data_IF_749734518491
#
_entry.id   IF_749734518491
#
_cell.length_a   1.000
_cell.length_b   1.000
_cell.length_c   1.000
_cell.angle_alpha   90.00
_cell.angle_beta   90.00
_cell.angle_gamma   90.00
#
_symmetry.space_group_name_H-M   'P 1'
#
loop_
_entity.id
_entity.type
_entity.pdbx_description
1 polymer ?
#
# COMPACT_ATOMS: atom_id res chain seq x y z
N UNK A 1 60.10 -18.93 -3.64
CA UNK A 1 58.68 -18.82 -4.08
C UNK A 1 57.14 -19.27 -3.32
N UNK A 2 57.42 -20.30 -2.32
CA UNK A 2 56.16 -20.77 -1.35
C UNK A 2 55.56 -19.40 -0.59
N UNK A 3 56.53 -18.68 -0.12
CA UNK A 3 56.19 -18.15 1.12
C UNK A 3 55.00 -17.04 0.85
N UNK A 4 54.87 -16.20 -0.62
CA UNK A 4 54.51 -15.57 -1.46
C UNK A 4 52.53 -15.82 -1.94
N UNK A 5 52.70 -16.75 -2.05
CA UNK A 5 51.48 -17.57 -2.19
C UNK A 5 50.65 -17.84 -1.16
N UNK A 6 51.01 -18.07 0.09
CA UNK A 6 50.38 -18.12 1.65
C UNK A 6 49.64 -16.31 1.76
N UNK A 7 50.82 -15.53 1.87
CA UNK A 7 50.44 -14.24 2.21
C UNK A 7 49.34 -13.48 1.42
N UNK A 8 49.39 -13.75 -0.10
CA UNK A 8 48.04 -13.60 -1.02
C UNK A 8 46.91 -14.42 -0.79
N UNK A 9 46.42 -15.72 -0.25
CA UNK A 9 45.52 -16.56 0.19
C UNK A 9 45.16 -15.31 1.10
N UNK A 10 45.90 -15.25 2.03
CA UNK A 10 45.42 -14.88 3.42
C UNK A 10 44.58 -13.55 3.28
N UNK A 11 45.25 -12.55 2.60
CA UNK A 11 45.13 -11.31 2.64
C UNK A 11 43.75 -11.51 1.52
N UNK A 12 43.03 -12.25 0.56
CA UNK A 12 42.60 -12.42 0.11
C UNK A 12 40.79 -12.62 0.85
N UNK A 13 41.29 -14.01 1.93
CA UNK A 13 40.41 -14.50 2.94
C UNK A 13 39.94 -13.10 3.74
N UNK A 14 41.31 -12.10 3.85
CA UNK A 14 40.54 -10.66 5.47
C UNK A 14 39.48 -10.36 4.17
N UNK A 15 39.91 -10.05 2.73
CA UNK A 15 39.27 -8.80 2.04
C UNK A 15 37.76 -9.50 1.96
N UNK A 16 37.71 -10.66 1.39
CA UNK A 16 36.25 -11.02 1.56
C UNK A 16 35.66 -11.71 2.86
N UNK A 17 36.12 -11.23 3.70
CA UNK A 17 35.25 -11.27 5.23
C UNK A 17 35.30 -9.89 5.83
N UNK A 18 36.11 -8.70 4.96
CA UNK A 18 35.30 -7.60 5.17
C UNK A 18 35.28 -7.04 4.47
N UNK A 19 34.32 -7.77 3.23
CA UNK A 19 33.31 -6.95 2.17
C UNK A 19 32.05 -8.04 2.79
N UNK A 20 32.22 -8.74 3.22
CA UNK A 20 31.14 -9.47 3.74
C UNK A 20 30.27 -8.73 5.19
N UNK A 21 31.26 -8.13 5.88
CA UNK A 21 30.47 -7.47 7.29
C UNK A 21 30.15 -6.02 6.37
N UNK A 22 31.00 -5.50 5.36
CA UNK A 22 29.89 -4.52 5.03
C UNK A 22 28.75 -4.19 4.05
N UNK A 23 27.95 -5.68 3.75
CA UNK A 23 26.77 -5.63 3.42
C UNK A 23 26.10 -6.14 3.87
N UNK A 24 26.33 -6.73 5.47
CA UNK A 24 25.13 -7.01 6.45
C UNK A 24 24.48 -5.93 7.10
N UNK A 25 24.75 -4.31 6.88
CA UNK A 25 24.00 -3.28 7.40
C UNK A 25 23.40 -2.76 5.84
N UNK A 26 22.40 -3.15 5.70
CA UNK A 26 21.55 -3.11 4.30
C UNK A 26 21.22 -1.01 5.14
N UNK A 27 20.53 -0.57 4.21
CA UNK A 27 20.33 0.85 4.90
C UNK A 27 19.35 1.41 5.62
N UNK A 28 19.81 2.45 7.03
CA UNK A 28 19.24 2.07 8.21
C UNK A 28 17.66 2.38 7.93
N UNK A 29 17.31 1.40 8.58
CA UNK A 29 15.70 1.34 8.69
C UNK A 29 15.19 2.07 9.70
N UNK A 30 14.43 3.33 9.87
CA UNK A 30 14.00 4.28 10.58
C UNK A 30 12.53 3.34 11.21
N UNK A 31 12.89 2.44 12.80
CA UNK A 31 11.94 1.99 13.55
C UNK A 31 11.13 3.44 14.46
N UNK A 32 10.43 2.77 15.20
CA UNK A 32 9.74 3.55 15.96
C UNK A 32 10.30 3.51 17.69
N UNK A 33 11.46 2.77 17.77
CA UNK A 33 12.65 2.77 18.78
C UNK A 33 13.94 3.99 18.13
N UNK A 34 14.22 4.19 16.82
CA UNK A 34 14.75 5.32 16.78
C UNK A 34 14.06 6.86 16.80
N UNK A 35 13.39 7.05 16.76
CA UNK A 35 12.21 8.23 17.44
C UNK A 35 12.60 8.60 19.08
N UNK A 36 12.86 9.48 19.58
CA UNK A 36 13.60 10.09 20.78
C UNK A 36 11.97 9.77 21.13
N UNK A 37 11.55 9.17 22.32
CA UNK A 37 10.37 8.79 23.05
C UNK A 37 10.56 10.06 24.00
N UNK A 38 10.19 11.17 23.52
CA UNK A 38 10.06 12.56 24.18
C UNK A 38 8.83 12.72 25.01
N UNK A 39 9.05 12.12 26.35
CA UNK A 39 7.94 12.23 27.47
C UNK A 39 7.44 13.60 27.81
N UNK A 40 6.47 13.51 27.05
CA UNK A 40 5.24 14.84 27.43
C UNK A 40 5.80 15.47 28.81
N UNK A 41 5.84 16.67 29.15
CA UNK A 41 6.46 17.03 30.50
C UNK A 41 4.48 17.80 30.59
N UNK A 42 4.13 17.56 32.48
CA UNK A 42 3.18 17.96 32.54
C UNK A 42 2.23 19.29 31.76
N UNK A 43 3.16 20.29 31.91
CA UNK A 43 2.94 21.82 31.06
C UNK A 43 2.46 21.53 29.81
N UNK A 44 3.30 20.64 29.20
CA UNK A 44 2.78 20.12 27.53
C UNK A 44 1.07 19.71 27.35
N UNK A 45 1.62 18.33 28.38
CA UNK A 45 -0.24 17.67 28.60
C UNK A 45 -1.51 18.72 29.00
N UNK A 46 -0.92 19.66 30.17
CA UNK A 46 -1.68 20.51 29.85
C UNK A 46 -2.13 21.55 28.53
N UNK A 47 -1.20 22.15 28.01
CA UNK A 47 -1.40 22.52 26.59
C UNK A 47 -2.04 22.09 26.11
N UNK A 48 -1.58 20.71 25.63
CA UNK A 48 -2.70 19.93 24.44
C UNK A 48 -3.89 20.02 25.18
N UNK A 49 -4.27 19.78 26.04
CA UNK A 49 -5.27 19.74 26.50
C UNK A 49 -6.46 20.45 26.55
N UNK A 50 -5.57 22.08 26.02
CA UNK A 50 -6.35 23.24 26.15
C UNK A 50 -6.34 23.38 24.53
N UNK A 51 -5.60 22.58 23.17
CA UNK A 51 -5.97 22.88 22.17
C UNK A 51 -7.58 22.45 21.64
N UNK A 52 -8.60 23.29 21.19
CA UNK A 52 -9.97 22.83 20.74
C UNK A 52 -9.48 21.79 19.40
N UNK A 53 -10.56 20.86 19.40
CA UNK A 53 -10.32 19.56 18.58
C UNK A 53 -10.34 20.82 16.91
N UNK A 54 -9.86 20.30 15.94
CA UNK A 54 -9.84 20.75 14.64
C UNK A 54 -10.87 20.79 13.90
N UNK A 55 -11.22 22.01 13.45
CA UNK A 55 -12.31 22.77 12.93
C UNK A 55 -12.03 21.91 11.81
N UNK A 56 -13.00 21.20 11.00
CA UNK A 56 -13.41 20.31 9.69
C UNK A 56 -14.71 20.64 9.30
N UNK A 57 -14.84 20.63 8.09
CA UNK A 57 -15.50 20.61 7.00
C UNK A 57 -15.80 19.66 6.30
N UNK A 58 -15.85 18.52 6.74
CA UNK A 58 -15.74 17.16 6.64
C UNK A 58 -17.88 16.72 7.45
N UNK A 59 -18.39 15.91 6.64
CA UNK A 59 -19.80 15.97 6.92
C UNK A 59 -20.14 14.82 7.75
N UNK A 60 -18.81 13.83 7.88
CA UNK A 60 -18.63 12.73 8.28
C UNK A 60 -16.66 12.38 8.56
N UNK A 61 -16.22 12.20 9.19
CA UNK A 61 -14.80 12.01 9.85
C UNK A 61 -14.48 10.87 11.02
N UNK A 62 -13.43 9.88 10.82
CA UNK A 62 -12.89 9.40 12.22
C UNK A 62 -11.27 9.27 12.16
N UNK A 63 -10.90 9.26 12.86
CA UNK A 63 -9.76 8.91 13.40
C UNK A 63 -9.44 7.96 14.47
N UNK A 64 -8.51 6.82 14.36
CA UNK A 64 -8.20 5.62 14.36
C UNK A 64 -7.00 5.35 14.84
N UNK A 65 -6.53 4.38 16.63
CA UNK A 65 -5.42 4.08 16.38
C UNK A 65 -4.93 2.96 15.83
N UNK A 66 -4.76 2.57 14.72
CA UNK A 66 -5.01 1.29 14.24
C UNK A 66 -3.76 0.20 14.88
N UNK A 67 -3.21 0.33 15.85
CA UNK A 67 -2.91 -0.68 16.82
C UNK A 67 -3.65 -1.45 17.84
N UNK A 68 -4.64 -0.24 18.69
CA UNK A 68 -5.25 -0.84 19.50
C UNK A 68 -6.91 -0.87 19.20
N UNK A 69 -6.86 -0.07 18.00
CA UNK A 69 -8.13 0.01 17.59
C UNK A 69 -8.89 0.94 18.25
N UNK A 70 -8.41 1.74 19.16
CA UNK A 70 -9.17 2.77 19.67
C UNK A 70 -9.44 4.55 18.93
N UNK A 71 -10.44 4.71 18.56
CA UNK A 71 -11.90 5.83 18.03
C UNK A 71 -10.90 6.89 18.89
N UNK A 72 -10.15 7.70 18.24
CA UNK A 72 -9.40 9.41 18.81
C UNK A 72 -10.81 10.11 18.48
N UNK A 73 -10.86 10.15 17.15
CA UNK A 73 -12.00 11.40 16.84
C UNK A 73 -13.33 10.13 16.00
N UNK A 74 -14.13 11.06 16.55
CA UNK A 74 -15.57 10.10 15.37
C UNK A 74 -16.42 11.44 15.11
N UNK A 75 -16.75 11.72 13.95
CA UNK A 75 -17.73 12.54 13.62
C UNK A 75 -19.00 11.86 12.45
N UNK A 76 -20.03 11.26 13.08
CA UNK A 76 -21.07 10.93 11.80
C UNK A 76 -20.42 9.99 10.78
N UNK A 77 -19.45 8.99 12.08
CA UNK A 77 -18.95 7.99 11.50
C UNK A 77 -19.48 6.76 10.90
N UNK A 78 -21.23 6.54 11.76
CA UNK A 78 -21.90 5.21 11.26
C UNK A 78 -22.73 6.01 10.07
N UNK A 79 -22.82 7.16 9.53
CA UNK A 79 -23.90 7.79 8.18
C UNK A 79 -23.29 7.09 7.12
N UNK A 80 -24.33 6.74 6.57
CA UNK A 80 -24.17 6.06 5.51
C UNK A 80 -24.23 6.75 4.35
N UNK A 81 -22.83 7.44 3.48
CA UNK A 81 -22.06 7.69 2.36
C UNK A 81 -22.04 7.20 1.09
N UNK A 82 -21.99 7.72 0.22
CA UNK A 82 -21.50 7.25 -0.97
C UNK A 82 -19.74 7.40 -1.01
N UNK A 83 -19.26 6.31 -1.39
CA UNK A 83 -17.49 6.20 -0.86
C UNK A 83 -16.71 6.76 -2.26
N UNK A 84 -17.31 6.90 -3.20
CA UNK A 84 -16.61 7.25 -4.83
C UNK A 84 -15.71 6.15 -4.54
N UNK A 85 -14.65 6.84 -5.55
CA UNK A 85 -13.58 5.90 -5.60
C UNK A 85 -13.07 4.86 -4.43
N UNK A 86 -13.23 5.91 -3.59
CA UNK A 86 -12.68 4.69 -1.83
C UNK A 86 -13.24 3.24 -1.84
N UNK A 87 -14.28 2.85 -3.03
CA UNK A 87 -14.45 1.60 -3.44
C UNK A 87 -13.85 0.78 -4.01
N UNK A 88 -12.54 1.41 -4.32
CA UNK A 88 -11.37 0.57 -5.26
C UNK A 88 -10.15 0.12 -4.15
N UNK A 89 -10.05 0.77 -2.65
CA UNK A 89 -9.92 -0.09 -1.52
C UNK A 89 -10.33 -1.46 -1.68
N UNK A 90 -11.71 -1.76 -1.84
CA UNK A 90 -12.13 -3.01 -1.30
C UNK A 90 -11.99 -3.61 -2.72
N UNK A 91 -11.99 -3.20 -3.97
CA UNK A 91 -11.82 -3.76 -5.15
C UNK A 91 -10.02 -4.53 -5.35
N UNK A 92 -9.28 -3.34 -4.82
CA UNK A 92 -7.25 -3.84 -4.40
C UNK A 92 -7.87 -5.11 -3.26
N UNK A 93 -8.34 -4.99 -2.42
CA UNK A 93 -8.26 -6.16 -1.50
C UNK A 93 -8.98 -7.34 -2.08
N UNK A 94 -10.07 -7.67 -2.70
CA UNK A 94 -10.71 -8.89 -3.42
C UNK A 94 -9.42 -9.41 -4.35
N UNK A 95 -9.69 -8.25 -4.77
CA UNK A 95 -7.95 -8.69 -6.12
C UNK A 95 -6.52 -9.49 -5.82
N UNK A 96 -6.22 -8.95 -4.58
CA UNK A 96 -5.29 -9.37 -3.88
C UNK A 96 -5.24 -10.32 -3.58
N UNK A 97 -6.27 -11.40 -2.75
CA UNK A 97 -6.86 -12.12 -2.34
C UNK A 97 -7.28 -13.27 -3.24
N UNK A 98 -7.29 -12.84 -5.15
CA UNK A 98 -7.98 -14.03 -5.51
C UNK A 98 -7.37 -13.91 -6.73
N UNK A 99 -6.41 -13.01 -7.15
CA UNK A 99 -5.59 -13.03 -8.02
C UNK A 99 -3.75 -13.26 -7.66
N UNK A 100 -2.93 -13.74 -8.42
CA UNK A 100 -1.50 -13.20 -8.04
C UNK A 100 -1.11 -12.26 -8.98
N UNK A 101 -0.27 -11.37 -8.59
CA UNK A 101 0.07 -10.06 -9.09
C UNK A 101 1.29 -10.32 -10.55
N UNK A 102 1.59 -11.45 -10.86
CA UNK A 102 2.01 -11.55 -11.98
C UNK A 102 1.23 -12.16 -13.38
N UNK A 103 0.07 -12.24 -12.76
CA UNK A 103 -1.29 -12.80 -13.86
C UNK A 103 -1.82 -11.43 -14.71
N UNK A 104 -1.34 -11.69 -16.44
CA UNK A 104 -1.22 -11.05 -17.29
C UNK A 104 -3.13 -11.16 -17.46
N UNK A 105 -3.96 -9.77 -17.88
CA UNK A 105 -5.48 -9.47 -17.83
C UNK A 105 -5.32 -8.68 -19.11
N UNK A 106 -6.18 -9.10 -20.13
CA UNK A 106 -6.20 -8.62 -21.27
C UNK A 106 -7.18 -7.75 -21.06
N UNK A 107 -7.16 -5.99 -21.73
CA UNK A 107 -7.94 -5.14 -21.30
C UNK A 107 -9.67 -5.79 -22.75
N UNK A 108 -10.35 -5.88 -22.18
CA UNK A 108 -11.53 -5.87 -23.15
C UNK A 108 -12.17 -4.14 -23.30
N UNK A 109 -12.98 -4.41 -24.63
CA UNK A 109 -13.39 -3.48 -25.01
C UNK A 109 -14.83 -2.49 -24.26
N UNK A 110 -15.27 -3.40 -23.73
CA UNK A 110 -16.26 -3.45 -22.53
C UNK A 110 -15.61 -2.83 -20.83
N UNK A 111 -14.23 -3.25 -20.58
CA UNK A 111 -14.01 -2.39 -19.85
C UNK A 111 -13.76 -0.67 -19.78
N UNK A 112 -13.89 -0.57 -20.96
CA UNK A 112 -13.32 1.04 -21.62
C UNK A 112 -14.82 1.84 -22.01
N UNK A 113 -16.05 1.48 -21.01
CA UNK A 113 -17.19 1.72 -21.42
C UNK A 113 -17.56 2.98 -20.12
N UNK A 114 -16.11 3.12 -19.10
CA UNK A 114 -15.76 3.98 -18.08
C UNK A 114 -14.93 4.90 -18.34
N UNK A 115 -14.16 6.01 -18.26
CA UNK A 115 -13.59 6.64 -18.09
C UNK A 115 -12.41 6.30 -17.53
N UNK A 116 -11.14 5.85 -18.57
CA UNK A 116 -9.66 5.37 -17.79
C UNK A 116 -8.80 6.91 -17.78
N UNK A 117 -8.28 7.31 -16.73
CA UNK A 117 -6.76 7.97 -16.11
C UNK A 117 -5.73 7.51 -17.14
N UNK A 118 -5.34 6.52 -16.98
CA UNK A 118 -3.83 5.40 -17.42
C UNK A 118 -3.83 5.54 -19.02
N UNK A 119 -5.05 5.90 -19.90
CA UNK A 119 -5.32 6.07 -21.49
C UNK A 119 -5.39 4.04 -21.85
N UNK A 120 -5.76 3.15 -20.86
CA UNK A 120 -5.68 1.92 -21.42
C UNK A 120 -6.52 1.65 -22.46
N UNK A 121 -6.00 0.54 -23.47
CA UNK A 121 -6.51 0.58 -24.67
C UNK A 121 -7.32 -1.33 -25.33
N UNK A 122 -7.71 -1.37 -25.98
CA UNK A 122 -8.74 -2.43 -25.61
C UNK A 122 -7.42 -3.11 -26.61
N UNK A 123 -7.06 -4.55 -25.86
CA UNK A 123 -6.14 -5.56 -26.39
C UNK A 123 -4.55 -5.64 -25.24
N UNK A 124 -4.60 -4.33 -25.06
CA UNK A 124 -3.59 -4.52 -24.07
C UNK A 124 -3.38 -5.21 -23.00
N UNK A 125 -2.23 -5.84 -22.67
CA UNK A 125 -2.32 -6.80 -21.38
C UNK A 125 -1.11 -6.08 -20.38
N UNK A 126 -1.99 -6.05 -19.29
CA UNK A 126 -1.56 -6.31 -17.99
C UNK A 126 -1.00 -7.08 -17.10
N UNK A 127 0.18 -7.26 -15.95
CA UNK A 127 -0.28 -7.67 -15.17
C UNK A 127 -0.69 -7.26 -13.88
N UNK A 128 -1.80 -8.19 -13.47
CA UNK A 128 -2.51 -7.59 -12.08
C UNK A 128 -1.62 -6.66 -10.90
N UNK A 129 -0.34 -6.38 -10.92
CA UNK A 129 0.51 -5.28 -10.36
C UNK A 129 0.33 -4.02 -11.00
N UNK A 130 0.28 -3.91 -12.53
CA UNK A 130 0.01 -2.92 -13.01
C UNK A 130 -1.36 -2.16 -12.85
N UNK A 131 -2.08 -3.33 -13.19
CA UNK A 131 -3.49 -2.64 -12.67
C UNK A 131 -4.05 -2.29 -11.55
N UNK A 132 -3.49 -2.88 -10.34
CA UNK A 132 -3.52 -2.28 -9.10
C UNK A 132 -2.58 -0.70 -9.15
N UNK A 133 -1.89 -0.99 -9.89
CA UNK A 133 -1.19 0.73 -9.66
C UNK A 133 -2.02 1.79 -10.28
N UNK A 134 -2.74 0.87 -11.55
CA UNK A 134 -3.39 2.08 -12.22
C UNK A 134 -4.70 2.41 -11.82
N UNK A 135 -5.07 1.39 -11.13
CA UNK A 135 -6.02 1.16 -9.68
C UNK A 135 -6.27 2.71 -8.36
N UNK A 136 -4.84 2.40 -7.94
CA UNK A 136 -4.81 2.78 -6.80
C UNK A 136 -4.18 4.76 -7.17
N UNK A 137 -3.28 4.66 -7.83
CA UNK A 137 -2.35 5.94 -8.09
C UNK A 137 -3.22 6.90 -9.02
N UNK A 138 -3.41 6.70 -10.37
CA UNK A 138 -4.35 7.69 -10.94
C UNK A 138 -5.92 7.55 -10.35
N UNK A 139 -6.49 6.33 -9.69
CA UNK A 139 -7.62 6.09 -9.67
C UNK A 139 -8.39 5.39 -10.95
N UNK A 140 -7.95 4.86 -11.83
CA UNK A 140 -8.62 4.12 -12.86
C UNK A 140 -9.57 3.64 -12.56
N UNK A 141 -10.96 3.89 -13.80
CA UNK A 141 -11.91 3.18 -13.74
C UNK A 141 -12.00 1.76 -14.72
N UNK A 142 -11.06 2.11 -15.56
CA UNK A 142 -11.38 0.99 -16.65
C UNK A 142 -10.30 -0.47 -15.99
N UNK A 143 -8.89 0.47 -14.90
CA UNK A 143 -8.41 -0.97 -14.56
C UNK A 143 -9.08 -1.83 -13.28
N UNK A 144 -10.24 -0.54 -12.42
CA UNK A 144 -10.90 -1.48 -11.87
C UNK A 144 -12.10 -2.65 -12.64
N UNK A 145 -12.93 -2.24 -13.53
CA UNK A 145 -13.52 -3.05 -14.63
C UNK A 145 -12.61 -4.31 -15.40
N UNK A 146 -11.35 -3.97 -15.77
CA UNK A 146 -10.15 -5.47 -15.93
C UNK A 146 -9.99 -5.99 -15.14
N UNK A 147 -9.64 -5.84 -13.81
CA UNK A 147 -9.80 -6.41 -13.25
C UNK A 147 -10.71 -7.24 -12.35
N UNK A 148 -11.98 -6.47 -12.49
CA UNK A 148 -13.13 -7.09 -11.95
C UNK A 148 -13.43 -8.64 -13.18
N UNK A 149 -13.45 -8.36 -14.40
CA UNK A 149 -14.04 -9.32 -15.39
C UNK A 149 -12.62 -10.13 -15.21
N UNK A 150 -11.79 -9.86 -15.60
CA UNK A 150 -10.27 -10.23 -15.70
C UNK A 150 -10.32 -11.98 -14.86
N UNK A 151 -10.26 -11.17 -12.97
CA UNK A 151 -10.65 -11.95 -12.00
C UNK A 151 -11.45 -13.05 -11.74
N UNK A 152 -12.88 -12.33 -11.76
CA UNK A 152 -13.90 -13.48 -11.97
C UNK A 152 -14.70 -13.62 -13.17
N UNK A 153 -14.07 -13.30 -14.15
CA UNK A 153 -15.32 -13.73 -15.52
C UNK A 153 -15.84 -12.82 -16.08
N UNK A 154 -17.02 -11.82 -14.82
CA UNK A 154 -17.75 -10.74 -14.56
C UNK A 154 -17.74 -9.87 -13.51
N UNK A 155 -18.06 -8.65 -13.63
CA UNK A 155 -18.33 -7.87 -12.71
C UNK A 155 -19.29 -7.92 -11.77
N UNK A 156 -20.35 -9.11 -12.51
CA UNK A 156 -21.71 -8.93 -10.77
C UNK A 156 -20.45 -10.01 -9.98
N UNK A 157 -20.31 -11.00 -10.75
CA UNK A 157 -19.74 -11.94 -9.94
C UNK A 157 -18.49 -11.56 -9.32
N UNK A 158 -17.16 -10.31 -9.28
CA UNK A 158 -16.28 -9.97 -8.60
C UNK A 158 -17.03 -9.26 -7.44
N UNK A 159 -18.37 -8.45 -7.73
CA UNK A 159 -19.00 -7.11 -6.75
C UNK A 159 -19.51 -8.38 -5.50
N UNK A 160 -20.16 -9.45 -5.84
CA UNK A 160 -20.56 -10.49 -4.80
C UNK A 160 -19.12 -10.81 -4.08
N UNK A 161 -17.84 -10.46 -4.64
CA UNK A 161 -16.97 -11.00 -4.05
C UNK A 161 -16.62 -10.00 -2.61
N UNK A 162 -16.88 -8.73 -3.18
CA UNK A 162 -16.15 -7.43 -2.72
C UNK A 162 -17.78 -7.42 -1.54
N UNK A 163 -19.08 -7.84 -1.56
CA UNK A 163 -19.75 -7.75 -0.17
C UNK A 163 -19.53 -8.91 0.63
N UNK A 164 -18.79 -9.83 0.17
CA UNK A 164 -18.51 -11.06 0.87
C UNK A 164 -17.08 -10.74 1.55
N UNK A 165 -16.70 -10.21 1.71
CA UNK A 165 -15.10 -9.76 2.43
C UNK A 165 -15.95 -10.08 3.96
#
# INVERSE_FOLDING_TARGET
>A
MRSCMALRRLSWLLLSILSGLCLAFGPPRLTDSDLPKQSLTPDQLRAMRQVPLPQITAASAMLINTTTGEILYARNERERRAPASLTKLVTALVALQRGRLDREIRVADTDLAVYSAADMRAGDFYTLRELLFFLLIPSDNAAAMTIARGLAGDVRTFVGWMNAL
#
